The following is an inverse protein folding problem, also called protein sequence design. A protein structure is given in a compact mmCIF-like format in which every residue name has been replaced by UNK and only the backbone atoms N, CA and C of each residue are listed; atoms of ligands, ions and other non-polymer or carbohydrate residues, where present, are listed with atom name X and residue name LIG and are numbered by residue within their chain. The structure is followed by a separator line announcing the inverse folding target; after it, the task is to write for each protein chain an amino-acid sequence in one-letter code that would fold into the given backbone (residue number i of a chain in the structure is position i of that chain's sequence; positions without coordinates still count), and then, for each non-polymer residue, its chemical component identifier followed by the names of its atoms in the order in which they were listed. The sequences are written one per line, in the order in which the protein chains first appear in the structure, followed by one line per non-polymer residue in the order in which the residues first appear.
data_IF_215536105440
#
_entry.id   IF_215536105440
#
_cell.length_a   1.000
_cell.length_b   1.000
_cell.length_c   1.000
_cell.angle_alpha   90.00
_cell.angle_beta   90.00
_cell.angle_gamma   90.00
#
_symmetry.space_group_name_H-M   'P 1'
#
loop_
_entity.id
_entity.type
_entity.pdbx_description
1 polymer ?
#
# COMPACT_ATOMS: atom_id res chain seq x y z
N UNK A 1 9.73 24.25 13.97
CA UNK A 1 8.24 24.00 13.58
C UNK A 1 8.76 22.70 12.49
N UNK A 2 9.47 22.50 11.76
CA UNK A 2 10.19 21.48 10.67
C UNK A 2 10.52 19.73 11.31
N UNK A 3 10.96 20.13 12.36
CA UNK A 3 11.55 18.89 13.39
C UNK A 3 10.49 17.89 14.27
N UNK A 4 9.30 18.95 14.57
CA UNK A 4 7.99 18.62 15.20
C UNK A 4 7.08 18.33 14.27
N UNK A 5 6.92 18.57 12.92
CA UNK A 5 5.71 17.75 12.36
C UNK A 5 6.33 17.04 11.50
N UNK A 6 7.77 16.45 11.61
CA UNK A 6 8.52 15.65 10.60
C UNK A 6 8.07 14.17 11.52
N UNK A 7 8.37 14.66 13.12
CA UNK A 7 8.25 13.68 14.46
C UNK A 7 6.89 13.23 14.13
N UNK A 8 5.52 14.41 14.18
CA UNK A 8 4.17 14.25 14.03
C UNK A 8 3.33 13.21 13.01
N UNK A 9 4.08 13.61 11.86
CA UNK A 9 3.58 12.61 10.66
C UNK A 9 3.93 11.84 10.74
N UNK A 10 5.05 11.21 10.91
CA UNK A 10 6.30 9.76 10.90
C UNK A 10 5.42 8.95 11.74
N UNK A 11 5.02 9.52 13.09
CA UNK A 11 4.76 8.48 14.17
C UNK A 11 3.03 8.81 13.69
N UNK A 12 2.28 9.52 13.28
CA UNK A 12 0.94 9.12 12.86
C UNK A 12 0.18 8.36 11.54
N UNK A 13 1.42 8.51 10.55
CA UNK A 13 1.25 7.66 9.69
C UNK A 13 1.67 6.00 9.67
N UNK A 14 2.86 5.96 10.78
CA UNK A 14 3.44 4.62 11.48
C UNK A 14 1.58 3.77 11.99
N UNK A 15 1.67 4.64 12.79
CA UNK A 15 -0.13 3.99 13.72
C UNK A 15 -1.09 3.73 12.77
N UNK A 16 -1.40 4.81 11.79
CA UNK A 16 -2.11 4.65 11.10
C UNK A 16 -2.21 3.30 9.83
N UNK A 17 -1.00 2.92 9.23
CA UNK A 17 -0.64 2.27 8.63
C UNK A 17 -0.21 1.23 8.90
N UNK A 18 -0.44 0.66 10.34
CA UNK A 18 -0.14 -0.22 11.21
C UNK A 18 -1.80 -1.18 11.63
N UNK A 19 -2.32 -0.15 11.92
CA UNK A 19 -3.67 -0.44 12.29
C UNK A 19 -4.47 -1.15 11.06
N UNK A 20 -4.03 -0.35 10.05
CA UNK A 20 -5.06 -0.77 8.78
C UNK A 20 -4.17 -2.53 8.25
N UNK A 21 -2.86 -2.27 8.14
CA UNK A 21 -2.20 -3.54 8.02
C UNK A 21 -3.18 -4.88 8.91
N UNK A 22 -3.51 -4.56 9.83
CA UNK A 22 -3.82 -5.82 11.32
C UNK A 22 -5.53 -6.12 10.77
N UNK A 23 -6.40 -4.52 10.10
CA UNK A 23 -7.61 -5.21 10.14
C UNK A 23 -7.67 -5.61 8.75
N UNK A 24 -7.50 -4.83 7.65
CA UNK A 24 -7.47 -5.29 6.58
C UNK A 24 -6.37 -5.86 5.47
N UNK A 25 -5.43 -6.07 5.93
CA UNK A 25 -3.71 -6.24 4.92
C UNK A 25 -3.50 -4.98 3.72
N UNK A 26 -2.50 -4.09 3.82
CA UNK A 26 -2.17 -3.18 2.92
C UNK A 26 -0.88 -3.40 2.00
N UNK A 27 -1.08 -4.72 1.66
CA UNK A 27 0.07 -5.42 0.57
C UNK A 27 -0.70 -6.81 -0.10
N UNK A 28 -0.64 -6.76 -1.51
CA UNK A 28 -1.18 -7.95 -1.79
C UNK A 28 -0.13 -8.98 -1.64
N UNK A 29 -0.47 -10.76 -2.12
CA UNK A 29 0.30 -11.03 -1.96
C UNK A 29 1.54 -11.19 -2.82
N UNK A 30 2.68 -11.86 -2.60
CA UNK A 30 4.13 -11.74 -3.47
C UNK A 30 3.76 -12.32 -5.01
N UNK A 31 2.88 -13.05 -5.18
CA UNK A 31 2.43 -13.74 -6.40
C UNK A 31 1.67 -13.05 -7.45
N UNK A 32 0.76 -11.90 -6.66
CA UNK A 32 -0.54 -11.15 -7.28
C UNK A 32 0.47 -9.79 -7.91
N UNK A 33 1.59 -9.53 -6.61
CA UNK A 33 2.53 -8.49 -6.86
C UNK A 33 3.33 -8.74 -8.31
N UNK A 34 3.63 -10.22 -8.57
CA UNK A 34 4.73 -10.32 -9.75
C UNK A 34 3.85 -10.48 -11.01
N UNK A 35 2.59 -10.76 -10.60
CA UNK A 35 1.84 -10.95 -11.87
C UNK A 35 0.98 -9.83 -11.98
N UNK A 36 1.02 -8.29 -11.53
CA UNK A 36 0.51 -7.94 -11.38
C UNK A 36 -0.72 -7.15 -11.63
N UNK A 37 -1.14 -6.02 -10.73
CA UNK A 37 -2.15 -5.30 -10.35
C UNK A 37 -3.40 -5.62 -11.22
N UNK A 38 -3.05 -5.22 -12.35
CA UNK A 38 -3.98 -4.88 -13.63
C UNK A 38 -4.82 -6.09 -13.41
N UNK A 39 -3.74 -7.28 -14.16
CA UNK A 39 -4.70 -8.31 -14.23
C UNK A 39 -4.94 -8.96 -12.77
N UNK A 40 -4.43 -9.05 -12.09
CA UNK A 40 -5.39 -9.79 -10.60
C UNK A 40 -6.37 -8.94 -9.81
N UNK A 41 -5.70 -7.78 -9.92
CA UNK A 41 -7.14 -7.01 -9.39
C UNK A 41 -8.48 -6.28 -10.34
N UNK A 42 -7.68 -6.12 -11.59
CA UNK A 42 -8.84 -5.39 -12.16
C UNK A 42 -8.89 -5.96 -13.45
N UNK A 43 -8.52 -7.28 -13.79
CA UNK A 43 -8.77 -8.15 -14.57
C UNK A 43 -8.51 -7.86 -16.23
N UNK A 44 -7.57 -6.76 -16.14
CA UNK A 44 -7.47 -6.06 -17.23
C UNK A 44 -5.98 -5.85 -17.77
N UNK A 45 -5.29 -6.35 -18.73
CA UNK A 45 -3.91 -5.67 -19.44
C UNK A 45 -3.80 -4.56 -19.98
N UNK A 46 -2.77 -3.82 -19.64
CA UNK A 46 -2.38 -2.48 -19.81
C UNK A 46 -2.05 -2.18 -21.29
N UNK A 47 -1.65 -3.26 -22.00
CA UNK A 47 -1.69 -3.26 -23.27
C UNK A 47 -1.82 -4.78 -23.78
N UNK A 48 -2.33 -4.40 -25.04
CA UNK A 48 -2.65 -5.64 -26.05
C UNK A 48 -2.09 -5.67 -27.51
N UNK A 49 -1.19 -6.18 -27.79
CA UNK A 49 -0.86 -6.52 -28.89
C UNK A 49 -1.10 -7.16 -29.85
#
# INVERSE_FOLDING_TARGET
AVGITVVWTAVAAFVSFKIADIIVGLRVTEDEEREGLDITSHGESAYHY
#
